data_IF_113935717983
#
_entry.id   IF_113935717983
#
_cell.length_a   1.000
_cell.length_b   1.000
_cell.length_c   1.000
_cell.angle_alpha   90.00
_cell.angle_beta   90.00
_cell.angle_gamma   90.00
#
_symmetry.space_group_name_H-M   'P 1'
#
loop_
_entity.id
_entity.type
_entity.pdbx_description
1 polymer ?
#
# COMPACT_ATOMS: atom_id res chain seq x y z
N UNK A 1 11.57 3.97 8.07
CA UNK A 1 12.62 5.00 8.51
C UNK A 1 13.44 4.99 7.15
N UNK A 2 13.63 6.39 6.75
CA UNK A 2 14.46 7.19 5.66
C UNK A 2 15.13 7.75 6.90
N UNK A 3 16.47 7.09 7.20
CA UNK A 3 17.42 8.34 7.78
C UNK A 3 18.21 9.22 6.57
N UNK A 4 17.38 10.48 6.15
CA UNK A 4 18.50 11.45 5.49
C UNK A 4 18.70 12.11 6.25
N UNK A 5 19.84 12.11 6.98
CA UNK A 5 20.56 12.83 8.18
C UNK A 5 20.86 14.16 7.22
N UNK A 6 19.96 14.77 7.07
CA UNK A 6 20.21 16.93 6.69
C UNK A 6 21.95 17.23 7.54
N UNK A 7 22.61 16.58 7.38
CA UNK A 7 23.99 17.43 7.77
C UNK A 7 24.18 18.74 7.81
N UNK A 8 23.70 19.96 7.99
CA UNK A 8 23.38 21.28 7.61
C UNK A 8 24.68 22.00 8.11
N UNK A 9 25.88 21.47 8.33
CA UNK A 9 27.17 22.27 8.45
C UNK A 9 27.68 23.28 6.91
N UNK A 10 26.47 23.28 6.47
CA UNK A 10 26.77 24.48 5.74
C UNK A 10 25.84 25.55 5.63
N UNK A 11 25.17 25.80 6.50
CA UNK A 11 23.75 26.73 6.84
C UNK A 11 24.63 27.75 6.45
N UNK A 12 24.35 28.87 5.65
CA UNK A 12 24.66 30.08 6.01
C UNK A 12 24.31 31.58 6.96
N UNK A 13 25.00 31.58 8.47
CA UNK A 13 24.37 32.07 8.89
C UNK A 13 23.13 33.21 9.34
N UNK A 14 22.88 33.49 7.62
CA UNK A 14 22.14 34.52 7.56
C UNK A 14 21.08 34.01 6.91
N UNK A 15 21.07 32.83 6.85
CA UNK A 15 19.50 31.69 6.14
C UNK A 15 18.39 31.17 7.51
N UNK A 16 17.38 31.85 6.76
CA UNK A 16 16.11 31.22 7.64
C UNK A 16 15.50 30.31 7.48
N UNK A 17 15.07 29.50 8.36
CA UNK A 17 14.33 27.70 8.41
C UNK A 17 12.89 27.85 8.69
N UNK A 18 12.19 27.41 7.94
CA UNK A 18 10.91 26.87 8.31
C UNK A 18 10.33 25.77 8.29
N UNK A 19 10.00 25.27 9.13
CA UNK A 19 9.61 23.97 9.70
C UNK A 19 8.05 23.76 9.49
N UNK A 20 7.14 23.36 8.91
CA UNK A 20 6.03 23.17 8.85
C UNK A 20 5.51 22.12 8.82
N UNK A 21 5.29 21.40 10.38
CA UNK A 21 4.30 19.87 10.91
C UNK A 21 3.22 19.89 10.63
N UNK A 22 2.58 18.88 9.94
CA UNK A 22 1.52 18.72 9.94
C UNK A 22 0.80 17.29 10.61
N UNK A 23 0.16 17.29 11.52
CA UNK A 23 0.04 16.42 12.68
C UNK A 23 -1.59 15.31 11.93
N UNK A 24 -1.67 14.45 12.06
CA UNK A 24 -2.88 13.84 11.71
C UNK A 24 -3.08 13.18 12.55
N UNK A 25 -4.22 12.90 13.59
CA UNK A 25 -4.72 11.95 14.72
C UNK A 25 -5.04 10.54 14.05
N UNK A 26 -4.38 9.33 14.38
CA UNK A 26 -4.77 8.19 14.21
C UNK A 26 -5.26 7.26 14.84
N UNK A 27 -6.46 6.34 14.67
CA UNK A 27 -6.95 5.81 16.01
C UNK A 27 -6.57 4.33 14.91
N UNK A 28 -5.94 3.39 15.76
CA UNK A 28 -5.73 2.00 15.72
C UNK A 28 -7.03 0.80 16.30
N UNK A 29 -8.03 0.11 15.82
CA UNK A 29 -8.69 -0.39 16.39
C UNK A 29 -8.05 -1.96 16.32
N UNK A 30 -7.98 -2.81 17.03
CA UNK A 30 -7.59 -3.94 17.35
C UNK A 30 -8.61 -4.76 16.97
N UNK A 31 -8.61 -6.32 17.00
CA UNK A 31 -9.36 -6.54 16.81
C UNK A 31 -10.55 -7.56 17.92
N UNK A 32 -9.64 -7.18 19.29
CA UNK A 32 -10.05 -7.18 20.44
C UNK A 32 -11.09 -6.11 20.60
N UNK A 33 -10.78 -5.09 20.36
CA UNK A 33 -11.62 -3.64 20.51
C UNK A 33 -10.83 -2.55 21.48
N UNK A 34 -9.80 -3.33 21.35
CA UNK A 34 -8.85 -1.94 22.11
C UNK A 34 -8.46 -0.64 21.23
N UNK A 35 -8.43 0.35 21.31
CA UNK A 35 -8.50 1.50 20.61
C UNK A 35 -7.00 1.82 21.44
N UNK A 36 -5.84 2.38 20.03
CA UNK A 36 -4.60 2.95 20.11
C UNK A 36 -4.83 4.20 19.67
N UNK A 37 -4.67 5.70 20.63
CA UNK A 37 -4.85 6.94 19.51
C UNK A 37 -3.26 7.21 19.65
N UNK A 38 -2.64 7.22 18.31
CA UNK A 38 -1.37 7.55 17.87
C UNK A 38 -1.67 8.79 16.95
N UNK A 39 -0.29 9.66 16.49
CA UNK A 39 -0.36 10.87 15.93
C UNK A 39 0.92 10.59 14.99
N UNK A 40 0.36 10.75 13.53
CA UNK A 40 0.82 10.24 12.28
C UNK A 40 1.22 12.21 11.59
N UNK A 41 2.88 12.23 11.79
CA UNK A 41 3.25 13.47 11.21
C UNK A 41 4.08 13.21 9.66
N UNK A 42 3.93 14.58 9.22
CA UNK A 42 4.67 14.86 7.76
C UNK A 42 5.21 16.28 7.89
N UNK A 43 6.53 16.22 7.94
CA UNK A 43 7.13 17.78 7.58
C UNK A 43 7.14 18.34 6.24
N UNK A 44 7.61 19.61 6.30
CA UNK A 44 7.62 20.67 5.09
C UNK A 44 8.95 21.81 5.53
N UNK A 45 9.93 21.32 5.05
CA UNK A 45 11.25 22.16 5.17
C UNK A 45 11.42 23.70 3.83
N UNK A 46 11.65 24.40 4.25
CA UNK A 46 12.07 25.87 3.36
C UNK A 46 12.88 26.65 4.26
N UNK A 47 13.89 27.18 3.16
CA UNK A 47 14.52 27.91 3.35
C UNK A 47 15.04 29.06 2.95
N UNK A 48 14.84 30.59 3.39
CA UNK A 48 14.95 31.69 2.71
C UNK A 48 15.82 32.27 3.29
N UNK A 49 16.61 33.55 2.10
CA UNK A 49 17.45 34.34 2.65
C UNK A 49 16.44 35.86 2.83
N UNK A 50 15.83 36.59 4.13
CA UNK A 50 15.30 37.54 3.84
C UNK A 50 16.09 38.71 3.77
N UNK A 51 15.99 39.49 2.55
CA UNK A 51 16.38 41.08 2.37
C UNK A 51 15.11 41.80 3.13
N UNK A 52 15.96 43.24 3.46
CA UNK A 52 15.27 44.36 4.01
C UNK A 52 15.57 45.34 3.38
N UNK A 53 14.64 46.46 3.33
CA UNK A 53 15.37 47.80 2.76
C UNK A 53 16.44 48.44 3.42
N UNK A 54 16.71 48.38 4.69
CA UNK A 54 17.97 48.70 5.34
C UNK A 54 18.66 47.37 5.04
N UNK A 55 19.01 46.28 4.60
CA UNK A 55 19.89 45.42 4.80
C UNK A 55 19.28 43.93 5.16
N UNK A 56 20.07 43.04 5.16
CA UNK A 56 19.62 41.34 5.26
C UNK A 56 19.11 41.12 6.85
N UNK A 57 17.87 40.76 6.66
CA UNK A 57 17.06 39.96 8.07
C UNK A 57 17.52 39.39 8.57
N UNK A 58 17.49 39.18 10.10
CA UNK A 58 18.06 38.44 11.25
C UNK A 58 17.63 37.16 10.76
N UNK A 59 18.15 36.10 10.52
CA UNK A 59 18.00 34.82 10.55
C UNK A 59 17.12 34.49 11.65
N UNK A 60 16.00 33.33 11.34
CA UNK A 60 14.88 32.78 12.11
C UNK A 60 15.08 31.35 12.24
N UNK A 61 14.32 30.94 12.95
CA UNK A 61 14.16 29.07 12.71
C UNK A 61 12.32 29.21 13.33
N UNK A 62 11.49 29.08 12.84
CA UNK A 62 9.96 28.89 12.51
C UNK A 62 9.67 27.25 12.71
N UNK A 63 9.02 27.15 13.52
CA UNK A 63 8.44 25.76 13.55
C UNK A 63 7.04 26.13 13.84
N UNK A 64 6.27 25.30 12.26
CA UNK A 64 4.37 25.86 12.62
C UNK A 64 3.82 24.47 12.56
N UNK A 65 3.14 24.38 13.60
CA UNK A 65 1.97 23.09 13.65
C UNK A 65 0.98 23.09 13.26
N UNK A 66 0.40 22.46 12.10
CA UNK A 66 -0.65 22.34 11.72
C UNK A 66 -1.75 21.21 11.91
N UNK A 67 -2.78 20.91 13.04
CA UNK A 67 -3.54 19.81 13.59
C UNK A 67 -4.62 19.75 11.76
N UNK A 68 -4.82 18.43 11.31
CA UNK A 68 -5.86 18.67 11.05
C UNK A 68 -7.45 18.04 10.76
N UNK A 69 -8.02 18.39 10.70
CA UNK A 69 -9.62 18.06 11.08
C UNK A 69 -9.92 17.02 10.75
N UNK A 70 -8.76 15.99 10.21
CA UNK A 70 -9.42 14.79 9.39
C UNK A 70 -8.51 13.86 10.36
N UNK A 71 -9.49 12.83 10.96
CA UNK A 71 -8.73 11.69 11.65
C UNK A 71 -8.58 10.16 10.80
N UNK A 72 -7.66 9.49 10.92
CA UNK A 72 -7.30 8.08 10.29
C UNK A 72 -8.10 7.29 10.64
N UNK A 73 -8.86 6.19 10.85
CA UNK A 73 -9.24 5.07 11.55
C UNK A 73 -8.67 3.88 10.50
N UNK A 74 -8.03 2.94 11.52
CA UNK A 74 -7.30 1.62 10.91
C UNK A 74 -8.49 0.50 11.29
N UNK A 75 -9.33 -0.01 11.31
CA UNK A 75 -10.43 -1.21 11.60
C UNK A 75 -9.69 -2.18 11.20
N UNK A 76 -9.00 -3.16 11.88
CA UNK A 76 -8.48 -4.33 11.56
C UNK A 76 -10.31 -5.92 11.86
N UNK A 77 -10.42 -6.25 10.11
CA UNK A 77 -11.46 -7.16 10.24
C UNK A 77 -11.10 -8.51 10.38
N UNK A 78 -11.40 -9.61 10.96
CA UNK A 78 -10.94 -11.06 10.57
C UNK A 78 -11.77 -11.12 8.88
N UNK A 79 -11.02 -11.97 8.21
CA UNK A 79 -11.50 -12.75 7.20
C UNK A 79 -12.47 -13.54 7.48
N UNK A 80 -13.78 -13.02 7.35
CA UNK A 80 -14.82 -14.48 7.58
C UNK A 80 -14.89 -16.40 7.02
N UNK A 81 -14.79 -17.25 8.08
CA UNK A 81 -14.69 -18.59 7.69
C UNK A 81 -15.52 -18.83 6.14
N UNK A 82 -16.01 -18.10 5.95
CA UNK A 82 -16.70 -18.75 4.55
C UNK A 82 -16.05 -18.24 3.58
N UNK A 83 -15.25 -17.46 3.27
CA UNK A 83 -14.18 -16.94 2.73
C UNK A 83 -12.83 -18.58 1.94
N UNK A 84 -12.79 -19.11 3.37
CA UNK A 84 -12.08 -20.32 3.20
C UNK A 84 -13.00 -21.55 2.78
N UNK A 85 -14.34 -21.30 3.27
CA UNK A 85 -14.91 -22.47 2.28
C UNK A 85 -15.40 -22.19 1.06
N UNK A 86 -15.65 -20.91 0.54
CA UNK A 86 -15.73 -20.65 -1.00
C UNK A 86 -14.15 -21.16 -1.43
N UNK A 87 -13.17 -20.89 -1.04
CA UNK A 87 -11.82 -21.14 -1.72
C UNK A 87 -11.82 -22.87 -2.06
N UNK A 88 -12.06 -23.29 -0.60
CA UNK A 88 -12.06 -25.13 -1.09
C UNK A 88 -12.90 -25.48 -1.85
N UNK A 89 -14.22 -24.91 -1.93
CA UNK A 89 -15.26 -25.44 -3.32
C UNK A 89 -14.69 -24.80 -4.47
N UNK A 90 -14.19 -23.75 -4.61
CA UNK A 90 -13.38 -23.44 -5.63
C UNK A 90 -12.36 -24.39 -6.25
N UNK A 91 -11.87 -25.02 -5.31
CA UNK A 91 -10.50 -26.12 -5.89
C UNK A 91 -11.21 -27.54 -6.63
N UNK A 92 -11.62 -27.49 -5.54
CA UNK A 92 -12.80 -29.08 -5.44
C UNK A 92 -13.42 -29.17 -7.01
N UNK A 93 -14.21 -27.76 -6.92
CA UNK A 93 -15.26 -27.81 -8.15
C UNK A 93 -14.14 -27.47 -9.46
N UNK A 94 -12.86 -26.87 -9.27
CA UNK A 94 -12.12 -26.53 -10.45
C UNK A 94 -11.72 -27.73 -10.82
N UNK A 95 -11.15 -28.58 -9.76
CA UNK A 95 -10.04 -29.82 -10.15
C UNK A 95 -11.21 -30.93 -10.83
N UNK A 96 -12.34 -31.24 -10.60
CA UNK A 96 -13.26 -31.79 -11.37
C UNK A 96 -13.90 -31.73 -12.09
N UNK A 97 -14.06 -30.19 -12.40
CA UNK A 97 -14.21 -29.98 -13.93
C UNK A 97 -13.57 -29.94 -15.15
N UNK A 98 -12.37 -29.74 -14.22
CA UNK A 98 -11.26 -29.70 -15.59
C UNK A 98 -10.37 -31.29 -15.46
N UNK A 99 -10.76 -32.04 -14.74
CA UNK A 99 -10.83 -34.07 -15.11
C UNK A 99 -11.75 -34.40 -15.43
N UNK A 100 -12.87 -34.00 -15.83
CA UNK A 100 -13.63 -34.57 -16.77
C UNK A 100 -14.00 -33.75 -18.13
N UNK A 101 -13.19 -32.46 -18.13
CA UNK A 101 -12.39 -32.04 -19.76
C UNK A 101 -11.39 -32.54 -20.39
N UNK A 102 -10.52 -33.16 -19.47
CA UNK A 102 -9.12 -33.83 -20.07
C UNK A 102 -10.02 -34.87 -20.79
N UNK A 103 -10.65 -35.55 -19.53
CA UNK A 103 -10.96 -37.34 -19.64
C UNK A 103 -11.55 -37.35 -21.48
N UNK A 104 -12.88 -36.89 -20.83
CA UNK A 104 -13.57 -36.44 -22.70
C UNK A 104 -13.18 -36.05 -23.76
N UNK A 105 -11.73 -35.35 -23.63
CA UNK A 105 -10.95 -34.35 -24.91
C UNK A 105 -9.69 -35.53 -25.18
N UNK A 106 -9.33 -36.74 -24.15
CA UNK A 106 -8.49 -37.99 -24.43
C UNK A 106 -9.47 -38.88 -24.75
N UNK A 107 -10.53 -39.14 -24.52
CA UNK A 107 -11.43 -40.25 -25.25
C UNK A 107 -12.04 -39.91 -26.81
N UNK A 108 -12.22 -38.23 -26.67
CA UNK A 108 -12.64 -38.27 -28.29
C UNK A 108 -11.60 -37.88 -29.15
N UNK A 109 -10.81 -38.13 -28.56
CA UNK A 109 -9.15 -37.65 -29.55
C UNK A 109 -8.99 -39.29 -29.70
N UNK A 110 -8.53 -39.90 -29.39
CA UNK A 110 -8.21 -41.39 -29.20
C UNK A 110 -9.58 -42.05 -30.33
N UNK A 111 -10.67 -41.79 -30.12
CA UNK A 111 -11.83 -42.50 -31.18
C UNK A 111 -11.23 -41.40 -32.64
N UNK A 112 -11.34 -40.50 -32.47
CA UNK A 112 -10.25 -39.65 -34.05
C UNK A 112 -9.80 -40.24 -34.31
N UNK A 113 -8.23 -40.68 -34.26
CA UNK A 113 -6.80 -41.09 -34.47
C UNK A 113 -7.35 -42.13 -34.78
N UNK A 114 -8.19 -43.03 -34.21
CA UNK A 114 -8.51 -44.76 -34.89
C UNK A 114 -9.16 -44.36 -36.15
N UNK A 115 -10.32 -43.57 -36.56
CA UNK A 115 -10.84 -43.24 -37.19
C UNK A 115 -10.23 -42.84 -38.74
N UNK A 116 -9.16 -42.24 -38.24
CA UNK A 116 -7.89 -41.63 -39.39
C UNK A 116 -7.09 -42.21 -39.45
N UNK A 117 -7.00 -43.43 -38.92
CA UNK A 117 -5.79 -44.37 -39.36
C UNK A 117 -6.31 -45.73 -39.96
N UNK A 118 -7.91 -45.56 -39.70
CA UNK A 118 -8.79 -46.61 -40.36
C UNK A 118 -8.87 -46.01 -41.88
N UNK A 119 -9.23 -44.84 -41.80
CA UNK A 119 -8.60 -43.98 -43.25
C UNK A 119 -8.26 -43.68 -44.28
N UNK A 120 -6.44 -44.46 -43.49
CA UNK A 120 -5.55 -44.03 -44.43
C UNK A 120 -5.02 -45.85 -44.64
N UNK A 121 -5.88 -46.68 -44.89
CA UNK A 121 -5.57 -47.88 -44.69
C UNK A 121 -6.54 -48.51 -45.91
N UNK A 122 -6.86 -47.75 -46.32
CA UNK A 122 -7.69 -47.97 -47.65
C UNK A 122 -7.34 -47.19 -49.17
#
# INVERSE_FOLDING_TARGET
MDSNQMDKTGAQSQESHEYHMKIVPTIYEDLSGHYVHSFQYTYAYKSHIAFTHHGIAMPAIWFRYDLTPITVKYTKRRKPLYSFVTMICAIIGGTFSVAGIIDSLVFTASNIFKKLELGKLS
#
